data_IF_157747713728
#
_entry.id   IF_157747713728
#
_cell.length_a   1.000
_cell.length_b   1.000
_cell.length_c   1.000
_cell.angle_alpha   90.00
_cell.angle_beta   90.00
_cell.angle_gamma   90.00
#
_symmetry.space_group_name_H-M   'P 1'
#
loop_
_entity.id
_entity.type
_entity.pdbx_description
1 polymer ?
#
# COMPACT_ATOMS: atom_id res chain seq x y z
N UNK A 1 27.13 -11.57 50.47
CA UNK A 1 25.71 -12.09 49.84
C UNK A 1 25.72 -11.16 48.64
N UNK A 2 26.08 -11.22 47.62
CA UNK A 2 26.21 -10.19 46.07
C UNK A 2 24.74 -10.27 46.12
N UNK A 3 24.53 -8.83 45.70
CA UNK A 3 23.12 -8.32 45.15
C UNK A 3 23.79 -7.84 43.41
N UNK A 4 23.09 -8.70 42.46
CA UNK A 4 23.26 -8.53 41.45
C UNK A 4 22.72 -7.33 40.61
N UNK A 5 23.11 -6.63 40.19
CA UNK A 5 22.15 -5.47 39.56
C UNK A 5 21.48 -5.76 39.00
N UNK A 6 20.15 -5.07 38.70
CA UNK A 6 18.92 -5.91 38.05
C UNK A 6 18.93 -5.33 36.44
N UNK A 7 18.92 -5.99 35.52
CA UNK A 7 18.55 -5.82 34.25
C UNK A 7 17.68 -4.42 33.86
N UNK A 8 17.67 -3.45 33.61
CA UNK A 8 17.10 -2.29 33.31
C UNK A 8 16.32 -2.66 32.20
N UNK A 9 15.24 -3.18 32.62
CA UNK A 9 14.17 -3.50 31.36
C UNK A 9 13.93 -1.58 30.70
N UNK A 10 13.83 -1.73 29.32
CA UNK A 10 14.17 -0.19 28.11
C UNK A 10 12.59 0.21 28.83
N UNK A 11 12.95 0.81 29.73
CA UNK A 11 12.13 1.65 30.47
C UNK A 11 11.78 2.64 29.39
N UNK A 12 10.07 3.34 29.03
CA UNK A 12 9.67 3.46 27.92
C UNK A 12 10.44 4.85 27.51
N UNK A 13 11.48 5.57 27.35
CA UNK A 13 12.62 6.68 27.36
C UNK A 13 11.45 7.63 26.70
N UNK A 14 11.32 9.04 26.81
CA UNK A 14 10.48 9.70 26.28
C UNK A 14 11.04 11.08 26.05
N UNK A 15 11.03 11.95 25.51
CA UNK A 15 11.62 12.83 24.76
C UNK A 15 11.88 13.60 26.44
N UNK A 16 10.60 13.84 26.86
CA UNK A 16 10.59 14.50 28.36
C UNK A 16 12.09 14.65 29.38
N UNK A 17 11.77 13.05 29.11
CA UNK A 17 12.97 12.21 30.35
C UNK A 17 14.21 12.69 29.80
N UNK A 18 14.77 12.26 28.17
CA UNK A 18 15.91 12.96 27.95
C UNK A 18 16.54 14.14 28.20
N UNK A 19 15.12 15.07 27.59
CA UNK A 19 15.52 16.62 27.71
C UNK A 19 15.74 16.68 29.04
N UNK A 20 15.44 16.61 30.42
CA UNK A 20 15.64 16.65 31.79
C UNK A 20 16.97 16.38 32.13
N UNK A 21 17.54 15.10 31.96
CA UNK A 21 18.58 14.99 31.89
C UNK A 21 19.50 15.47 30.90
N UNK A 22 19.72 16.22 29.70
CA UNK A 22 20.47 17.01 28.81
C UNK A 22 20.31 18.13 29.62
N UNK A 23 19.18 19.04 30.29
CA UNK A 23 19.20 20.64 31.41
C UNK A 23 19.86 19.84 32.66
N UNK A 24 20.14 18.66 33.41
CA UNK A 24 20.51 18.48 34.55
C UNK A 24 22.68 18.75 34.25
N UNK A 25 22.68 17.95 32.93
CA UNK A 25 23.95 17.85 32.31
C UNK A 25 24.43 19.13 31.96
N UNK A 26 24.22 20.17 31.66
CA UNK A 26 24.08 21.87 31.23
C UNK A 26 24.34 22.66 32.32
N UNK A 27 23.58 22.00 33.12
CA UNK A 27 23.50 23.10 34.03
C UNK A 27 24.70 22.55 35.16
N UNK A 28 25.12 21.51 35.25
CA UNK A 28 26.67 20.67 35.45
C UNK A 28 28.01 20.98 35.00
N UNK A 29 27.67 21.74 33.64
CA UNK A 29 28.88 21.82 32.92
C UNK A 29 28.97 23.45 32.79
N UNK A 30 27.89 24.18 32.73
CA UNK A 30 28.11 25.32 32.80
C UNK A 30 27.78 26.05 31.10
N UNK A 31 26.76 25.18 31.09
CA UNK A 31 26.11 25.41 29.49
C UNK A 31 25.67 26.80 29.09
N UNK A 32 25.99 27.45 27.95
CA UNK A 32 25.28 29.00 28.15
C UNK A 32 23.87 28.77 27.23
N UNK A 33 23.24 29.58 28.05
CA UNK A 33 21.98 29.40 27.32
C UNK A 33 20.87 29.51 26.39
N UNK A 34 22.19 30.57 25.49
CA UNK A 34 22.13 30.58 23.83
C UNK A 34 22.23 29.10 23.11
N UNK A 35 23.22 28.66 23.47
CA UNK A 35 24.20 27.26 23.30
C UNK A 35 22.94 26.05 23.63
N UNK A 36 22.32 25.92 24.55
CA UNK A 36 21.20 25.12 24.73
C UNK A 36 19.76 25.30 24.19
N UNK A 37 19.84 26.67 24.17
CA UNK A 37 18.39 26.73 22.89
C UNK A 37 18.67 26.70 21.54
N UNK A 38 19.98 26.85 21.14
CA UNK A 38 20.03 26.41 19.65
C UNK A 38 20.07 24.76 19.83
N UNK A 39 20.76 24.15 20.34
CA UNK A 39 20.69 22.51 20.23
C UNK A 39 19.78 21.90 20.63
N UNK A 40 18.65 22.63 21.66
CA UNK A 40 17.13 22.21 21.70
C UNK A 40 16.40 22.85 20.00
N UNK A 41 16.63 23.68 19.64
CA UNK A 41 15.79 24.18 18.54
C UNK A 41 16.31 23.14 17.09
N UNK A 42 17.93 22.62 17.38
CA UNK A 42 18.18 21.76 16.28
C UNK A 42 17.43 20.35 16.30
N UNK A 43 17.25 20.07 17.72
CA UNK A 43 16.66 18.91 17.73
C UNK A 43 15.01 18.59 17.49
N UNK A 44 14.56 19.73 17.38
CA UNK A 44 12.86 19.84 17.50
C UNK A 44 12.94 20.08 16.18
N UNK A 45 14.05 21.03 15.33
CA UNK A 45 13.69 21.10 13.45
C UNK A 45 14.06 19.40 13.58
N UNK A 46 15.17 18.80 13.76
CA UNK A 46 15.08 16.95 13.43
C UNK A 46 13.71 16.34 13.26
N UNK A 47 13.12 16.37 14.16
CA UNK A 47 12.20 15.73 15.29
C UNK A 47 11.12 16.06 13.73
N UNK A 48 10.86 17.35 13.46
CA UNK A 48 10.02 17.65 12.54
C UNK A 48 10.63 17.35 10.89
N UNK A 49 11.23 16.82 10.53
CA UNK A 49 11.75 16.61 9.40
C UNK A 49 11.58 15.26 9.22
N UNK A 50 11.66 14.38 10.27
CA UNK A 50 11.28 13.28 10.16
C UNK A 50 9.68 12.72 10.27
N UNK A 51 9.14 13.52 11.04
CA UNK A 51 7.85 13.26 10.89
C UNK A 51 6.74 13.86 9.45
N UNK A 52 7.54 15.17 8.97
CA UNK A 52 7.31 15.58 7.12
C UNK A 52 7.47 14.47 6.16
N UNK A 53 8.75 13.92 6.15
CA UNK A 53 9.27 12.76 5.33
C UNK A 53 8.36 11.33 6.02
N UNK A 54 7.97 11.24 6.93
CA UNK A 54 6.73 9.89 6.85
C UNK A 54 5.56 10.14 6.19
N UNK A 55 5.60 11.61 6.86
CA UNK A 55 3.73 12.10 6.07
C UNK A 55 3.71 11.67 4.82
N UNK A 56 4.84 12.66 3.88
CA UNK A 56 5.45 12.82 2.48
C UNK A 56 4.91 11.35 1.88
N UNK A 57 5.90 10.49 2.55
CA UNK A 57 6.05 8.84 2.16
C UNK A 57 4.50 8.28 2.06
N UNK A 58 3.79 8.34 2.94
CA UNK A 58 2.55 8.05 3.76
C UNK A 58 1.62 8.25 2.61
N UNK A 59 1.62 9.36 2.50
CA UNK A 59 0.75 10.51 1.40
C UNK A 59 0.96 10.02 -0.18
N UNK A 60 2.07 9.75 -0.42
CA UNK A 60 2.73 9.31 -1.89
C UNK A 60 2.30 7.81 -2.13
N UNK A 61 2.35 7.01 -0.75
CA UNK A 61 1.84 5.46 -0.54
C UNK A 61 0.54 5.37 -1.21
N UNK A 62 -0.50 6.29 -0.28
CA UNK A 62 -2.14 6.61 -0.40
C UNK A 62 -2.09 7.04 -1.41
N UNK A 63 -1.70 7.68 -2.34
CA UNK A 63 -2.26 8.19 -3.79
C UNK A 63 -1.80 7.16 -4.81
N UNK A 64 -0.72 5.97 -4.52
CA UNK A 64 -0.28 4.86 -5.44
C UNK A 64 -1.10 4.12 -5.43
N UNK A 65 -2.07 3.59 -3.79
CA UNK A 65 -2.82 2.90 -3.99
C UNK A 65 -3.87 2.86 -4.46
N UNK A 66 -4.53 4.63 -4.37
CA UNK A 66 -5.40 4.97 -5.16
C UNK A 66 -5.72 4.70 -6.22
N UNK A 67 -4.48 4.63 -7.21
CA UNK A 67 -4.07 4.97 -8.74
C UNK A 67 -4.66 3.40 -8.87
N UNK A 68 -3.89 2.10 -7.91
CA UNK A 68 -4.09 1.12 -8.33
C UNK A 68 -5.97 0.29 -7.83
N UNK A 69 -6.11 1.56 -7.73
CA UNK A 69 -7.27 1.13 -7.36
C UNK A 69 -8.20 1.24 -8.61
N UNK A 70 -8.22 2.55 -8.71
CA UNK A 70 -9.41 2.96 -10.22
C UNK A 70 -8.45 2.62 -11.61
N UNK A 71 -7.21 1.75 -11.72
CA UNK A 71 -6.62 1.19 -12.69
C UNK A 71 -7.43 -0.37 -12.77
N UNK A 72 -7.59 -0.74 -11.60
CA UNK A 72 -8.27 -2.46 -11.51
C UNK A 72 -9.97 -2.21 -11.56
N UNK A 73 -10.40 -0.89 -11.37
CA UNK A 73 -11.65 -0.78 -11.76
C UNK A 73 -12.35 -0.45 -12.93
N UNK A 74 -11.18 0.29 -13.91
CA UNK A 74 -11.16 0.47 -14.97
C UNK A 74 -11.50 -0.86 -15.88
N UNK A 75 -9.89 -1.57 -15.50
CA UNK A 75 -9.88 -3.07 -16.25
C UNK A 75 -11.07 -3.85 -16.06
N UNK A 76 -11.91 -3.90 -14.67
CA UNK A 76 -12.66 -4.44 -14.93
C UNK A 76 -14.35 -4.32 -15.65
N UNK A 77 -14.04 -2.86 -15.65
CA UNK A 77 -15.37 -2.28 -16.60
C UNK A 77 -14.76 -2.77 -17.84
N UNK A 78 -13.50 -2.81 -18.44
CA UNK A 78 -13.42 -3.31 -19.76
C UNK A 78 -13.56 -4.55 -19.87
N UNK A 79 -12.80 -5.56 -19.15
CA UNK A 79 -13.49 -7.10 -19.25
C UNK A 79 -14.96 -7.32 -19.30
N UNK A 80 -15.83 -6.90 -18.25
CA UNK A 80 -17.48 -7.20 -18.18
C UNK A 80 -17.71 -6.54 -19.37
N UNK A 81 -17.26 -5.26 -20.38
CA UNK A 81 -17.89 -5.37 -21.22
C UNK A 81 -17.79 -5.61 -22.83
N UNK A 82 -16.30 -6.21 -22.46
CA UNK A 82 -15.46 -7.55 -23.80
C UNK A 82 -16.58 -8.84 -23.25
N UNK A 83 -16.69 -9.00 -22.35
CA UNK A 83 -17.47 -10.20 -21.91
C UNK A 83 -19.03 -10.20 -22.32
N UNK A 84 -19.52 -8.82 -22.64
CA UNK A 84 -20.92 -8.77 -22.97
C UNK A 84 -21.79 -8.72 -21.19
N UNK A 85 -20.77 -9.12 -20.26
CA UNK A 85 -22.27 -9.27 -19.15
C UNK A 85 -22.27 -7.71 -18.46
N UNK A 86 -23.70 -8.01 -17.57
CA UNK A 86 -24.08 -6.99 -16.82
C UNK A 86 -23.46 -7.43 -15.30
N UNK A 87 -22.49 -5.78 -15.02
CA UNK A 87 -21.23 -5.90 -13.97
C UNK A 87 -22.00 -6.13 -12.83
N UNK A 88 -21.61 -7.52 -12.43
CA UNK A 88 -22.35 -7.61 -10.65
C UNK A 88 -21.13 -7.13 -9.62
N UNK A 89 -19.93 -6.61 -9.81
CA UNK A 89 -19.50 -6.30 -9.25
C UNK A 89 -19.51 -5.00 -7.82
N UNK A 90 -19.37 -4.99 -7.06
CA UNK A 90 -19.89 -4.06 -6.18
C UNK A 90 -19.27 -3.02 -5.70
N UNK A 91 -20.21 -1.85 -6.71
CA UNK A 91 -19.71 -0.39 -6.88
C UNK A 91 -18.60 -0.15 -5.86
N UNK A 92 -18.87 -0.20 -4.46
CA UNK A 92 -18.15 0.17 -3.44
C UNK A 92 -17.97 -1.13 -2.20
N UNK A 93 -16.28 -2.36 -2.86
CA UNK A 93 -16.33 -2.43 -1.49
C UNK A 93 -15.81 -1.12 -0.48
N UNK A 94 -16.54 -1.67 0.75
CA UNK A 94 -16.65 -0.36 1.98
C UNK A 94 -14.59 -1.14 2.46
N UNK A 95 -14.46 -0.31 3.02
CA UNK A 95 -13.17 -0.18 4.26
C UNK A 95 -11.78 0.53 3.12
N UNK A 96 -10.96 0.65 3.92
CA UNK A 96 -9.41 1.23 3.48
C UNK A 96 -8.91 0.77 2.22
N UNK A 97 -8.02 0.90 0.98
CA UNK A 97 -7.54 1.32 -0.10
C UNK A 97 -7.15 -0.32 -0.40
N UNK A 98 -6.52 -0.78 1.12
CA UNK A 98 -5.48 -2.13 1.02
C UNK A 98 -6.70 -3.15 0.74
N UNK A 99 -7.66 -3.04 1.37
CA UNK A 99 -8.65 -4.50 1.59
C UNK A 99 -9.85 -4.22 0.03
N UNK A 100 -10.25 -2.81 -0.26
CA UNK A 100 -10.23 -2.54 -1.98
C UNK A 100 -9.48 -3.45 -2.70
N UNK A 101 -9.03 -3.14 -2.70
CA UNK A 101 -7.51 -3.68 -3.87
C UNK A 101 -7.33 -4.95 -3.28
N UNK A 102 -7.27 -5.67 -2.33
CA UNK A 102 -7.72 -6.84 -2.19
C UNK A 102 -9.13 -7.77 -2.47
N UNK A 103 -9.91 -7.23 -2.18
CA UNK A 103 -11.31 -7.58 -3.07
C UNK A 103 -11.08 -7.70 -4.02
N UNK A 104 -10.63 -6.79 -4.64
CA UNK A 104 -10.52 -6.36 -6.57
C UNK A 104 -9.82 -7.83 -7.12
N UNK A 105 -9.08 -7.64 -6.41
CA UNK A 105 -7.58 -8.94 -6.93
C UNK A 105 -8.42 -10.31 -7.69
N UNK A 106 -9.83 -10.86 -6.59
CA UNK A 106 -9.82 -12.23 -7.11
C UNK A 106 -11.22 -11.90 -8.29
N UNK A 107 -12.01 -11.12 -8.17
CA UNK A 107 -12.91 -10.67 -9.24
C UNK A 107 -12.30 -10.72 -10.86
N UNK A 108 -11.20 -9.72 -10.89
CA UNK A 108 -10.48 -9.25 -11.83
C UNK A 108 -9.51 -10.63 -12.43
N UNK A 109 -8.84 -11.50 -11.13
CA UNK A 109 -8.60 -13.17 -12.20
C UNK A 109 -9.63 -13.66 -12.65
N UNK A 110 -10.60 -13.78 -12.11
CA UNK A 110 -12.41 -14.43 -12.62
C UNK A 110 -12.58 -14.01 -13.69
N UNK A 111 -12.52 -12.45 -13.95
CA UNK A 111 -12.69 -12.19 -15.37
C UNK A 111 -12.12 -12.31 -16.39
N UNK A 112 -10.31 -12.49 -15.92
CA UNK A 112 -9.33 -12.50 -17.10
C UNK A 112 -9.19 -13.97 -17.31
N UNK A 113 -9.99 -15.06 -16.48
CA UNK A 113 -9.96 -16.54 -17.37
C UNK A 113 -10.95 -16.63 -17.68
N UNK A 114 -12.28 -16.17 -17.44
CA UNK A 114 -13.63 -16.04 -18.24
C UNK A 114 -13.07 -15.65 -19.61
N UNK A 115 -12.61 -14.55 -19.41
CA UNK A 115 -11.96 -13.94 -21.27
C UNK A 115 -11.29 -15.21 -21.84
N UNK A 116 -10.46 -15.65 -21.19
CA UNK A 116 -9.40 -16.50 -21.67
C UNK A 116 -10.36 -18.13 -22.28
N UNK A 117 -10.89 -18.43 -21.56
CA UNK A 117 -11.95 -19.64 -21.65
C UNK A 117 -12.94 -19.43 -23.48
N UNK A 118 -13.14 -18.09 -23.62
CA UNK A 118 -14.02 -17.98 -24.52
C UNK A 118 -13.19 -17.48 -25.44
N UNK A 119 -11.75 -17.17 -25.77
CA UNK A 119 -10.84 -16.83 -26.69
C UNK A 119 -10.51 -18.46 -27.31
N UNK A 120 -10.64 -19.32 -25.93
CA UNK A 120 -10.22 -20.73 -26.35
C UNK A 120 -11.76 -21.31 -27.50
N UNK A 121 -12.94 -20.91 -26.84
CA UNK A 121 -14.09 -21.84 -27.51
C UNK A 121 -14.34 -21.22 -28.85
N UNK A 122 -14.25 -19.87 -29.07
CA UNK A 122 -14.07 -19.22 -29.94
C UNK A 122 -13.05 -19.76 -31.62
N UNK A 123 -11.97 -19.94 -30.99
CA UNK A 123 -11.18 -20.68 -31.92
C UNK A 123 -11.46 -21.85 -31.98
N UNK A 124 -11.94 -22.71 -31.29
CA UNK A 124 -12.38 -24.06 -31.44
C UNK A 124 -13.95 -24.17 -32.44
N UNK A 125 -14.67 -23.07 -31.84
CA UNK A 125 -15.18 -22.84 -32.96
C UNK A 125 -15.21 -22.73 -34.70
N UNK A 126 -14.45 -21.64 -34.89
CA UNK A 126 -13.37 -21.01 -35.91
C UNK A 126 -12.95 -22.37 -36.52
N UNK A 127 -11.82 -23.07 -35.91
CA UNK A 127 -11.91 -24.59 -36.18
C UNK A 127 -13.00 -25.10 -37.56
N UNK A 128 -14.14 -25.88 -36.45
CA UNK A 128 -14.97 -26.61 -36.34
C UNK A 128 -15.54 -25.65 -37.92
N UNK A 129 -16.11 -25.05 -37.49
CA UNK A 129 -16.91 -24.02 -38.63
C UNK A 129 -15.66 -24.15 -40.11
N UNK A 130 -14.85 -24.01 -40.42
CA UNK A 130 -13.36 -24.14 -41.14
C UNK A 130 -13.47 -25.58 -42.13
N UNK A 131 -13.34 -26.58 -41.27
CA UNK A 131 -13.90 -27.62 -41.46
C UNK A 131 -14.70 -28.10 -42.38
N UNK A 132 -16.48 -27.75 -41.75
CA UNK A 132 -17.49 -28.19 -42.59
C UNK A 132 -17.38 -27.08 -43.82
N UNK A 133 -16.83 -25.75 -43.99
CA UNK A 133 -17.01 -25.25 -44.72
C UNK A 133 -15.68 -25.80 -46.07
N UNK A 134 -15.27 -26.68 -46.03
CA UNK A 134 -14.04 -27.43 -46.57
C UNK A 134 -14.67 -28.88 -47.01
N UNK A 135 -15.18 -29.65 -45.91
CA UNK A 135 -16.31 -30.86 -46.55
C UNK A 135 -17.41 -30.45 -47.67
N UNK A 136 -17.93 -28.76 -47.26
CA UNK A 136 -18.73 -28.67 -48.64
C UNK A 136 -18.28 -28.43 -49.97
N UNK A 137 -16.77 -27.91 -49.95
CA UNK A 137 -16.44 -27.03 -51.56
C UNK A 137 -15.71 -28.45 -51.76
N UNK A 138 -16.03 -29.65 -50.96
CA UNK A 138 -15.48 -31.34 -51.74
C UNK A 138 -14.22 -31.52 -51.51
N UNK A 139 -13.65 -30.94 -50.48
CA UNK A 139 -12.35 -30.74 -50.11
C UNK A 139 -11.95 -32.09 -48.88
#
# INVERSE_FOLDING_TARGET
MATSPALVSPSRTTCASLRRQLQVIWDEIGEEDGDKDMMLQELEQQCLDIYRRKVDSSRKHKTELAQSLADGETEIADLVSALGETASFPQRVKGSLKQQLSALKPALQDLRQRKQARMIEFHETQLQIAQICAEIEGN
#
